data_IF_779666704459
#
_entry.id   IF_779666704459
#
_cell.length_a   1.000
_cell.length_b   1.000
_cell.length_c   1.000
_cell.angle_alpha   90.00
_cell.angle_beta   90.00
_cell.angle_gamma   90.00
#
_symmetry.space_group_name_H-M   'P 1'
#
loop_
_entity.id
_entity.type
_entity.pdbx_description
1 polymer ?
#
# COMPACT_ATOMS: atom_id res chain seq x y z
N UNK A 1 0.90 -18.52 -24.40
CA UNK A 1 -0.52 -17.81 -24.42
C UNK A 1 -0.93 -17.30 -23.74
N UNK A 2 -1.54 -16.06 -24.16
CA UNK A 2 -2.38 -15.24 -23.42
C UNK A 2 -3.70 -15.44 -23.05
N UNK A 3 -3.82 -15.08 -21.55
CA UNK A 3 -5.12 -15.31 -21.13
C UNK A 3 -6.63 -14.51 -22.19
N UNK A 4 -7.46 -15.61 -22.73
CA UNK A 4 -8.29 -15.28 -23.07
C UNK A 4 -9.56 -14.65 -22.30
N UNK A 5 -11.31 -13.91 -22.96
CA UNK A 5 -12.03 -13.54 -21.75
C UNK A 5 -12.90 -14.76 -21.27
N UNK A 6 -12.76 -15.81 -21.59
CA UNK A 6 -13.15 -17.17 -21.49
C UNK A 6 -12.40 -17.66 -20.43
N UNK A 7 -11.18 -17.32 -20.86
CA UNK A 7 -10.42 -18.49 -20.10
C UNK A 7 -10.36 -17.52 -18.63
N UNK A 8 -10.17 -16.40 -18.60
CA UNK A 8 -10.88 -15.55 -17.34
C UNK A 8 -12.54 -16.05 -16.16
N UNK A 9 -13.32 -15.91 -17.50
CA UNK A 9 -14.34 -16.08 -16.70
C UNK A 9 -14.62 -17.77 -16.40
N UNK A 10 -14.03 -18.87 -16.91
CA UNK A 10 -14.03 -20.41 -16.59
C UNK A 10 -13.12 -20.13 -14.98
N UNK A 11 -12.11 -19.04 -14.89
CA UNK A 11 -11.47 -19.27 -13.85
C UNK A 11 -12.25 -18.62 -12.93
N UNK A 12 -12.84 -17.55 -12.76
CA UNK A 12 -14.13 -16.97 -12.02
C UNK A 12 -14.83 -17.70 -11.77
N UNK A 13 -15.51 -18.25 -12.20
CA UNK A 13 -16.83 -20.01 -12.04
C UNK A 13 -15.96 -20.94 -11.09
N UNK A 14 -14.62 -21.51 -11.53
CA UNK A 14 -13.96 -22.46 -10.39
C UNK A 14 -13.85 -21.94 -9.03
N UNK A 15 -13.16 -20.66 -9.17
CA UNK A 15 -12.61 -20.35 -7.99
C UNK A 15 -14.52 -20.08 -6.75
N UNK A 16 -15.30 -19.64 -7.30
CA UNK A 16 -16.56 -19.41 -6.77
C UNK A 16 -17.22 -20.72 -6.39
N UNK A 17 -16.96 -21.55 -7.30
CA UNK A 17 -17.01 -23.27 -6.84
C UNK A 17 -16.96 -23.51 -5.86
N UNK A 18 -15.23 -23.47 -6.06
CA UNK A 18 -14.32 -23.52 -4.58
C UNK A 18 -14.40 -23.16 -3.56
N UNK A 19 -14.96 -21.94 -3.27
CA UNK A 19 -15.28 -21.09 -2.23
C UNK A 19 -16.83 -21.80 -1.94
N UNK A 20 -17.68 -21.90 -2.66
CA UNK A 20 -19.09 -22.26 -2.09
C UNK A 20 -19.08 -23.48 -1.66
N UNK A 21 -17.65 -24.26 -1.71
CA UNK A 21 -17.95 -26.02 -0.72
C UNK A 21 -17.56 -25.33 0.61
N UNK A 22 -17.19 -24.09 1.28
CA UNK A 22 -16.88 -23.89 2.71
C UNK A 22 -15.57 -24.30 3.48
N UNK A 23 -14.72 -24.43 2.34
CA UNK A 23 -13.35 -25.53 3.07
C UNK A 23 -12.27 -24.12 3.35
N UNK A 24 -13.04 -22.89 3.14
CA UNK A 24 -11.88 -21.50 2.96
C UNK A 24 -12.31 -20.73 4.17
N UNK A 25 -13.91 -21.47 4.68
CA UNK A 25 -14.66 -20.69 6.30
C UNK A 25 -13.67 -21.54 7.53
N UNK A 26 -12.56 -22.82 7.19
CA UNK A 26 -11.97 -22.92 8.48
C UNK A 26 -10.90 -22.80 8.81
N UNK A 27 -10.57 -21.69 9.42
CA UNK A 27 -9.03 -21.31 10.10
C UNK A 27 -8.42 -22.10 9.95
N UNK A 28 -8.15 -23.52 10.40
CA UNK A 28 -6.88 -24.21 10.07
C UNK A 28 -6.41 -24.75 8.62
N UNK A 29 -7.65 -24.58 8.15
CA UNK A 29 -7.36 -24.66 6.63
C UNK A 29 -6.69 -23.42 5.74
N UNK A 30 -7.23 -22.18 6.39
CA UNK A 30 -6.41 -21.13 6.36
C UNK A 30 -5.05 -20.97 6.63
N UNK A 31 -4.64 -21.41 7.94
CA UNK A 31 -3.71 -21.14 8.35
C UNK A 31 -2.36 -21.97 7.67
N UNK A 32 -2.91 -23.50 7.54
CA UNK A 32 -2.21 -23.98 6.96
C UNK A 32 -1.70 -23.59 5.23
N UNK A 33 -2.64 -23.21 4.39
CA UNK A 33 -2.70 -22.40 3.42
C UNK A 33 -1.27 -21.14 3.37
N UNK A 34 -1.55 -20.20 4.59
CA UNK A 34 -0.31 -19.19 4.92
C UNK A 34 0.79 -20.20 4.91
N UNK A 35 0.83 -21.00 5.98
CA UNK A 35 2.31 -21.99 6.06
C UNK A 35 2.86 -22.26 4.87
N UNK A 36 2.01 -22.84 3.70
CA UNK A 36 2.66 -23.04 2.58
C UNK A 36 3.39 -22.05 1.85
N UNK A 37 2.44 -20.39 1.83
CA UNK A 37 2.93 -19.46 1.29
C UNK A 37 4.46 -19.01 1.63
N UNK A 38 4.00 -19.05 3.06
CA UNK A 38 5.62 -18.86 3.49
C UNK A 38 6.34 -20.01 3.17
N UNK A 39 6.31 -21.03 2.92
CA UNK A 39 7.47 -22.23 2.73
C UNK A 39 7.34 -21.62 0.93
N UNK A 40 6.63 -21.45 0.28
CA UNK A 40 7.22 -20.92 -1.34
C UNK A 40 8.35 -19.99 -1.20
N UNK A 41 8.11 -18.78 -0.55
CA UNK A 41 8.55 -17.57 -0.70
C UNK A 41 10.27 -17.91 0.14
N UNK A 42 10.04 -18.67 1.05
CA UNK A 42 11.90 -18.89 1.53
C UNK A 42 12.37 -20.02 0.59
N UNK A 43 11.26 -20.81 0.30
CA UNK A 43 12.60 -22.33 -0.59
C UNK A 43 12.68 -22.04 -2.11
N UNK A 44 12.65 -20.79 -2.22
CA UNK A 44 12.38 -19.86 -3.94
C UNK A 44 13.16 -18.78 -3.91
N UNK A 45 13.51 -18.27 -2.27
CA UNK A 45 14.29 -16.81 -2.47
C UNK A 45 15.46 -16.39 -3.51
N UNK A 46 16.12 -17.35 -3.80
CA UNK A 46 17.41 -16.76 -5.39
C UNK A 46 16.85 -16.88 -6.30
N UNK A 47 15.61 -17.54 -6.25
CA UNK A 47 14.66 -17.73 -7.64
C UNK A 47 13.97 -16.39 -7.79
N UNK A 48 13.35 -15.62 -6.78
CA UNK A 48 13.16 -14.10 -6.26
C UNK A 48 13.80 -13.01 -6.65
N UNK A 49 14.66 -13.43 -6.08
CA UNK A 49 15.93 -12.37 -5.65
C UNK A 49 16.58 -12.49 -7.39
N UNK A 50 17.05 -13.26 -8.05
CA UNK A 50 17.07 -13.34 -9.33
C UNK A 50 15.98 -12.33 -10.05
N UNK A 51 14.73 -12.64 -9.94
CA UNK A 51 14.09 -12.25 -11.29
C UNK A 51 13.92 -10.47 -10.87
N UNK A 52 14.27 -9.64 -9.63
CA UNK A 52 13.97 -8.89 -9.00
C UNK A 52 15.68 -8.26 -9.69
N UNK A 53 16.43 -8.90 -9.79
CA UNK A 53 17.82 -8.65 -10.32
C UNK A 53 17.30 -7.86 -11.57
N UNK A 54 16.89 -8.77 -12.37
CA UNK A 54 16.57 -8.81 -13.53
C UNK A 54 15.79 -7.89 -14.12
N UNK A 55 14.75 -7.78 -13.49
CA UNK A 55 13.33 -6.63 -13.75
C UNK A 55 14.07 -4.98 -13.31
N UNK A 56 14.60 -4.89 -11.87
CA UNK A 56 14.56 -3.98 -11.34
C UNK A 56 16.03 -3.73 -10.89
N UNK A 57 17.27 -4.42 -11.00
CA UNK A 57 18.76 -3.96 -10.58
C UNK A 57 18.54 -4.38 -9.50
N UNK A 58 17.85 -4.87 -8.39
CA UNK A 58 18.09 -5.06 -6.89
C UNK A 58 19.27 -6.16 -6.53
N UNK A 59 19.95 -5.47 -5.80
CA UNK A 59 21.04 -6.50 -4.67
C UNK A 59 20.18 -7.58 -4.02
N UNK A 60 20.76 -8.56 -3.51
CA UNK A 60 19.77 -10.09 -2.76
C UNK A 60 19.47 -9.43 -1.34
N UNK A 61 20.00 -8.43 -0.88
CA UNK A 61 20.17 -8.14 0.17
C UNK A 61 18.74 -6.83 0.22
N UNK A 62 18.70 -5.54 -0.37
CA UNK A 62 17.44 -5.33 -1.08
C UNK A 62 16.25 -5.89 -1.61
N UNK A 63 16.29 -6.83 -2.54
CA UNK A 63 15.54 -7.88 -2.35
C UNK A 63 14.92 -8.64 -1.54
N UNK A 64 15.33 -9.52 -0.92
CA UNK A 64 15.23 -9.70 0.56
C UNK A 64 14.36 -9.23 1.52
N UNK A 65 15.07 -8.11 2.00
CA UNK A 65 14.64 -6.98 2.69
C UNK A 65 12.86 -6.41 2.52
N UNK A 66 12.81 -6.14 0.99
CA UNK A 66 11.48 -5.30 0.34
C UNK A 66 10.82 -6.42 -0.09
N UNK A 67 10.84 -6.95 -0.61
CA UNK A 67 10.17 -8.28 -1.17
C UNK A 67 9.83 -9.67 -0.75
N UNK A 68 10.95 -10.12 0.11
CA UNK A 68 10.55 -11.50 0.36
C UNK A 68 10.39 -11.57 2.19
N UNK A 69 11.68 -10.77 3.21
CA UNK A 69 11.26 -10.89 4.61
C UNK A 69 10.16 -10.41 4.86
N UNK A 70 9.98 -8.93 4.38
CA UNK A 70 8.66 -8.01 4.52
C UNK A 70 7.74 -8.75 4.26
N UNK A 71 7.30 -9.46 3.09
CA UNK A 71 6.06 -10.69 3.26
C UNK A 71 6.03 -11.64 4.15
N UNK A 72 7.19 -12.17 4.27
CA UNK A 72 7.46 -13.67 5.32
C UNK A 72 7.26 -12.92 6.69
N UNK A 73 6.99 -11.74 6.97
CA UNK A 73 6.95 -11.06 8.43
C UNK A 73 5.70 -10.75 8.35
N UNK A 74 4.83 -10.24 7.43
CA UNK A 74 3.39 -10.32 7.32
C UNK A 74 2.50 -11.57 7.40
N UNK A 75 3.06 -12.39 6.66
CA UNK A 75 2.52 -13.52 7.04
C UNK A 75 2.35 -14.32 8.17
N UNK A 76 3.77 -14.19 8.51
CA UNK A 76 3.85 -14.72 10.00
C UNK A 76 2.97 -13.61 11.41
N UNK A 77 2.35 -12.71 10.94
CA UNK A 77 1.30 -12.39 11.17
C UNK A 77 -0.22 -12.80 11.31
N UNK A 78 -0.29 -13.02 9.88
CA UNK A 78 -1.36 -13.46 9.85
C UNK A 78 -1.71 -14.71 10.28
N UNK A 79 -0.55 -15.79 10.40
CA UNK A 79 -0.52 -17.05 11.24
C UNK A 79 -1.07 -17.15 12.33
N UNK A 80 -0.40 -15.97 13.09
CA UNK A 80 -0.57 -15.57 14.64
C UNK A 80 -1.61 -15.00 15.19
N UNK A 81 -2.47 -14.38 13.85
CA UNK A 81 -3.37 -13.41 14.53
C UNK A 81 -5.15 -14.00 14.06
N UNK A 82 -5.05 -14.75 12.83
CA UNK A 82 -6.10 -14.99 12.25
C UNK A 82 -6.95 -15.73 13.39
N UNK A 83 -6.61 -17.05 13.60
CA UNK A 83 -7.64 -17.46 14.99
C UNK A 83 -8.24 -16.72 15.90
N UNK A 84 -7.44 -15.88 16.64
CA UNK A 84 -8.07 -14.58 17.39
C UNK A 84 -9.07 -13.56 16.41
N UNK A 85 -8.58 -13.23 15.14
CA UNK A 85 -9.44 -12.05 14.77
C UNK A 85 -10.27 -12.89 14.03
N UNK A 86 -11.00 -14.23 13.66
CA UNK A 86 -12.05 -14.63 13.02
C UNK A 86 -12.87 -15.15 14.48
N UNK A 87 -12.53 -14.27 15.23
CA UNK A 87 -13.58 -14.82 16.44
C UNK A 87 -14.59 -14.03 16.41
N UNK A 88 -15.81 -14.13 16.76
CA UNK A 88 -17.06 -12.88 16.88
C UNK A 88 -16.88 -12.51 17.73
N UNK A 89 -17.08 -11.09 17.57
CA UNK A 89 -17.02 -10.17 18.94
C UNK A 89 -18.20 -10.12 19.26
N UNK A 90 -18.37 -9.80 20.37
CA UNK A 90 -19.26 -9.58 21.28
C UNK A 90 -19.53 -8.42 21.31
N UNK A 91 -20.95 -8.01 21.91
CA UNK A 91 -21.78 -6.78 21.92
C UNK A 91 -22.85 -6.63 23.09
N UNK A 92 -23.12 -5.91 24.02
CA UNK A 92 -24.75 -5.96 24.41
C UNK A 92 -25.38 -4.86 23.47
N UNK A 93 -26.50 -5.34 23.62
CA UNK A 93 -27.73 -5.31 22.57
C UNK A 93 -28.14 -4.35 23.38
N UNK A 94 -28.35 -3.42 24.59
CA UNK A 94 -28.88 -2.73 25.36
C UNK A 94 -30.40 -2.85 25.50
N UNK A 95 -30.68 -1.84 26.19
CA UNK A 95 -32.24 -1.58 26.55
C UNK A 95 -33.12 -1.62 25.35
N UNK A 96 -33.05 -1.24 24.85
CA UNK A 96 -34.09 -1.04 23.24
C UNK A 96 -33.80 -2.48 22.56
N UNK A 97 -33.03 -3.68 22.85
CA UNK A 97 -33.37 -4.54 22.08
C UNK A 97 -33.75 -5.66 23.12
N UNK A 98 -34.22 -5.67 24.56
CA UNK A 98 -34.76 -6.63 25.26
C UNK A 98 -35.67 -7.15 25.13
N UNK A 99 -35.96 -8.45 25.33
CA UNK A 99 -35.25 -9.21 26.30
C UNK A 99 -33.90 -10.27 25.34
N UNK A 100 -33.36 -9.58 23.91
CA UNK A 100 -32.08 -10.31 23.65
C UNK A 100 -31.58 -9.08 24.02
N UNK A 101 -30.45 -9.74 24.63
CA UNK A 101 -29.17 -9.25 25.48
C UNK A 101 -27.64 -9.60 25.01
N UNK A 102 -28.05 -10.39 23.93
CA UNK A 102 -26.75 -11.18 22.94
C UNK A 102 -26.41 -10.78 21.88
N UNK A 103 -25.41 -10.25 21.30
CA UNK A 103 -25.20 -9.17 20.15
C UNK A 103 -23.31 -10.11 19.27
N UNK A 104 -24.21 -10.17 18.36
CA UNK A 104 -22.46 -10.66 17.88
C UNK A 104 -22.03 -10.14 16.20
N UNK A 105 -21.23 -10.00 16.23
CA UNK A 105 -20.48 -9.57 14.80
C UNK A 105 -19.63 -10.75 13.98
N UNK A 106 -19.52 -11.36 13.53
CA UNK A 106 -18.89 -11.81 12.20
C UNK A 106 -18.37 -11.78 11.45
N UNK A 107 -17.24 -11.88 11.19
CA UNK A 107 -16.20 -11.69 9.88
C UNK A 107 -16.41 -12.63 9.37
N UNK A 108 -16.96 -12.11 7.81
CA UNK A 108 -17.23 -13.35 6.94
C UNK A 108 -16.38 -12.81 5.67
N UNK A 109 -15.79 -13.65 4.82
CA UNK A 109 -15.30 -14.06 3.57
C UNK A 109 -15.95 -12.84 2.52
N UNK A 110 -15.58 -12.19 1.66
CA UNK A 110 -15.93 -11.70 0.71
C UNK A 110 -16.52 -13.18 -0.39
N UNK A 111 -15.71 -13.93 -0.95
CA UNK A 111 -15.65 -14.75 -1.80
C UNK A 111 -14.37 -14.87 -2.93
N UNK A 112 -14.71 -14.52 -3.63
CA UNK A 112 -13.31 -14.51 -5.21
C UNK A 112 -13.12 -12.92 -5.08
N UNK A 113 -11.87 -12.72 -4.52
CA UNK A 113 -10.77 -11.97 -4.66
C UNK A 113 -10.16 -11.02 -6.12
N UNK A 114 -9.80 -10.00 -6.43
CA UNK A 114 -9.30 -9.93 -7.49
C UNK A 114 -8.26 -8.97 -7.14
N UNK A 115 -6.33 -9.30 -7.23
CA UNK A 115 -5.81 -8.82 -6.72
C UNK A 115 -4.59 -7.72 -7.95
N UNK A 116 -5.17 -6.84 -7.85
CA UNK A 116 -4.15 -6.03 -9.01
C UNK A 116 -2.39 -5.34 -8.83
N UNK A 117 -1.90 -5.89 -9.27
CA UNK A 117 0.03 -5.84 -8.22
C UNK A 117 0.47 -4.64 -9.36
N UNK A 118 1.32 -4.01 -8.63
CA UNK A 118 1.86 -3.09 -9.76
C UNK A 118 3.34 -3.57 -9.39
N UNK A 119 4.68 -2.91 -10.14
CA UNK A 119 6.05 -3.49 -10.67
C UNK A 119 7.00 -3.42 -9.78
N UNK A 120 6.96 -2.27 -8.96
CA UNK A 120 7.94 -2.00 -8.08
C UNK A 120 8.14 -2.90 -7.00
N UNK A 121 7.55 -3.65 -6.42
CA UNK A 121 7.16 -4.39 -5.33
C UNK A 121 6.52 -5.77 -5.62
N UNK A 122 6.87 -6.47 -6.32
CA UNK A 122 6.34 -7.45 -7.30
C UNK A 122 5.54 -8.63 -6.49
N UNK A 123 6.67 -9.16 -5.34
CA UNK A 123 6.07 -10.53 -4.62
C UNK A 123 5.32 -9.50 -3.25
N UNK A 124 5.94 -7.98 -2.36
CA UNK A 124 5.22 -7.53 -1.54
C UNK A 124 3.50 -7.36 -1.76
N UNK A 125 3.27 -6.59 -3.14
CA UNK A 125 2.31 -6.06 -3.04
C UNK A 125 1.70 -6.90 -3.89
N UNK A 126 2.06 -8.22 -4.18
CA UNK A 126 0.69 -9.43 -4.71
C UNK A 126 0.69 -10.50 -3.88
N UNK A 127 2.16 -10.75 -3.56
CA UNK A 127 1.54 -12.01 -2.37
C UNK A 127 1.86 -11.49 -0.99
N UNK A 128 1.60 -10.45 -0.58
CA UNK A 128 1.71 -10.12 0.98
C UNK A 128 0.07 -9.66 0.72
N UNK A 129 -0.50 -9.15 -0.27
CA UNK A 129 -2.08 -8.74 0.08
C UNK A 129 -2.77 -10.07 -0.34
N UNK A 130 -2.20 -11.26 -1.09
CA UNK A 130 -3.12 -12.43 -1.25
C UNK A 130 -2.71 -13.50 0.11
N UNK A 131 -1.45 -12.67 0.71
CA UNK A 131 -1.67 -13.55 2.45
C UNK A 131 -3.08 -12.91 3.25
N UNK A 132 -3.59 -11.62 3.07
CA UNK A 132 -4.35 -11.04 3.38
C UNK A 132 -5.77 -11.63 3.34
N UNK A 133 -5.85 -11.86 1.65
CA UNK A 133 -7.00 -12.39 0.99
C UNK A 133 -7.23 -13.93 1.35
N UNK A 134 -6.49 -14.91 1.60
CA UNK A 134 -6.51 -16.12 2.06
C UNK A 134 -6.45 -16.39 3.70
N UNK A 135 -6.02 -15.06 4.83
CA UNK A 135 -6.78 -14.69 5.96
C UNK A 135 -7.67 -14.78 6.03
N UNK A 136 -8.33 -13.98 5.48
CA UNK A 136 -9.87 -13.48 5.23
C UNK A 136 -10.98 -14.69 4.81
N UNK A 137 -10.57 -15.69 4.40
CA UNK A 137 -11.21 -16.61 3.88
C UNK A 137 -11.23 -16.64 2.44
N UNK A 138 -10.95 -15.99 1.15
CA UNK A 138 -11.35 -15.76 0.05
C UNK A 138 -10.24 -16.67 -1.03
N UNK A 139 -10.94 -16.68 -1.90
CA UNK A 139 -10.36 -17.48 -3.51
C UNK A 139 -9.36 -16.10 -4.07
N UNK A 140 -8.36 -16.17 -4.81
CA UNK A 140 -7.71 -15.32 -5.44
C UNK A 140 -7.85 -15.07 -6.49
N UNK A 141 -7.59 -13.92 -7.54
CA UNK A 141 -6.88 -13.96 -8.94
C UNK A 141 -6.05 -13.01 -8.57
N UNK A 142 -4.83 -13.07 -8.94
CA UNK A 142 -3.78 -12.02 -8.94
C UNK A 142 -3.35 -11.80 -10.19
N UNK A 143 -3.48 -10.39 -10.78
CA UNK A 143 -3.45 -9.65 -12.07
C UNK A 143 -1.93 -9.25 -11.61
N UNK A 144 -0.85 -9.80 -12.09
CA UNK A 144 0.70 -8.92 -12.04
C UNK A 144 0.71 -8.09 -12.93
N UNK A 145 1.89 -7.66 -12.66
CA UNK A 145 2.01 -5.68 -13.68
C UNK A 145 2.78 -6.70 -14.95
N UNK A 146 2.73 -6.37 -16.07
CA UNK A 146 3.12 -6.72 -17.12
C UNK A 146 4.71 -5.99 -17.47
N UNK A 147 5.02 -5.66 -16.33
CA UNK A 147 6.02 -4.50 -16.60
C UNK A 147 7.62 -5.07 -15.89
N UNK A 148 7.66 -6.21 -14.52
CA UNK A 148 8.34 -6.60 -14.06
C UNK A 148 7.69 -8.38 -14.61
N UNK A 149 8.78 -8.34 -15.55
CA UNK A 149 8.12 -9.94 -16.49
C UNK A 149 9.09 -11.07 -15.92
N UNK A 150 10.00 -10.84 -15.37
CA UNK A 150 10.97 -11.80 -15.02
C UNK A 150 10.03 -12.50 -13.62
N UNK A 151 9.82 -11.30 -12.75
CA UNK A 151 9.71 -11.31 -11.66
C UNK A 151 7.76 -12.35 -11.50
N UNK A 152 6.74 -11.50 -12.53
CA UNK A 152 5.58 -12.15 -12.83
C UNK A 152 5.80 -13.81 -13.15
N UNK A 153 6.48 -13.99 -14.33
CA UNK A 153 6.67 -15.20 -14.53
C UNK A 153 7.12 -16.00 -13.39
N UNK A 154 8.42 -15.97 -12.58
CA UNK A 154 8.72 -16.53 -11.46
C UNK A 154 6.90 -16.94 -10.46
N UNK A 155 6.69 -15.68 -10.14
CA UNK A 155 5.31 -15.26 -9.01
C UNK A 155 3.89 -16.52 -9.62
N UNK A 156 4.45 -16.21 -11.41
CA UNK A 156 3.37 -17.37 -11.53
C UNK A 156 3.23 -18.83 -11.35
N UNK A 157 4.80 -19.17 -11.57
CA UNK A 157 5.02 -20.70 -11.40
C UNK A 157 4.82 -20.81 -10.22
N UNK A 158 5.24 -20.05 -8.99
CA UNK A 158 5.42 -20.18 -7.82
C UNK A 158 4.15 -20.84 -6.88
N UNK A 159 2.57 -20.04 -7.59
CA UNK A 159 1.47 -20.08 -7.07
C UNK A 159 1.23 -21.11 -7.76
N UNK A 160 0.92 -21.49 -9.35
CA UNK A 160 0.76 -22.63 -9.33
C UNK A 160 1.95 -24.01 -9.52
N UNK A 161 2.43 -23.87 -8.51
CA UNK A 161 3.28 -25.04 -8.03
C UNK A 161 2.97 -25.43 -6.28
N UNK A 162 2.34 -24.30 -5.82
CA UNK A 162 1.55 -24.15 -4.47
C UNK A 162 0.07 -24.35 -4.30
N UNK A 163 -0.17 -23.70 -5.27
CA UNK A 163 -1.90 -23.36 -5.22
C UNK A 163 -2.80 -24.23 -6.80
N UNK A 164 -4.06 -24.94 -6.23
CA UNK A 164 -4.57 -25.21 -7.61
C UNK A 164 -4.90 -24.04 -8.03
N UNK A 165 -5.45 -23.72 -9.21
CA UNK A 165 -6.04 -22.34 -9.68
C UNK A 165 -7.24 -22.20 -9.15
N UNK A 166 -8.26 -23.00 -9.02
CA UNK A 166 -9.66 -22.47 -8.32
C UNK A 166 -9.19 -21.94 -6.82
N UNK A 167 -7.95 -22.40 -6.38
CA UNK A 167 -7.99 -21.03 -5.19
C UNK A 167 -7.49 -19.85 -5.55
N UNK A 168 -6.20 -20.27 -5.82
CA UNK A 168 -4.93 -18.93 -6.03
C UNK A 168 -4.75 -19.44 -7.41
N UNK A 169 -4.30 -18.10 -8.12
CA UNK A 169 -3.96 -18.65 -9.79
C UNK A 169 -3.43 -16.76 -9.78
N UNK A 170 -2.30 -16.79 -10.79
CA UNK A 170 -1.74 -15.65 -10.67
C UNK A 170 -2.18 -15.49 -12.78
N UNK A 171 -2.95 -14.38 -13.33
CA UNK A 171 -2.50 -14.03 -14.84
C UNK A 171 -1.85 -12.89 -14.90
N UNK A 172 -1.33 -13.26 -16.35
CA UNK A 172 0.17 -12.51 -16.39
C UNK A 172 -0.76 -11.50 -17.96
N UNK A 173 -0.59 -11.09 -18.68
CA UNK A 173 -0.84 -9.92 -19.48
C UNK A 173 -1.31 -8.30 -19.54
N UNK A 174 -1.19 -8.17 -20.59
CA UNK A 174 -0.98 -5.72 -20.74
C UNK A 174 -2.23 -5.64 -20.13
N UNK A 175 -2.99 -4.34 -20.03
CA UNK A 175 -3.77 -3.77 -19.95
C UNK A 175 -5.27 -3.98 -20.31
N UNK A 176 -5.15 -5.01 -21.57
CA UNK A 176 -6.27 -5.75 -22.08
C UNK A 176 -6.74 -6.66 -21.16
N UNK A 177 -6.08 -7.43 -21.00
CA UNK A 177 -5.82 -8.60 -19.62
C UNK A 177 -7.01 -7.91 -18.08
N UNK A 178 -6.03 -7.10 -18.18
CA UNK A 178 -6.36 -6.12 -16.23
C UNK A 178 -7.94 -6.29 -16.68
N UNK A 179 -8.21 -5.15 -17.70
CA UNK A 179 -10.03 -5.01 -18.10
C UNK A 179 -10.53 -6.03 -17.82
N UNK A 180 -10.44 -6.92 -19.07
CA UNK A 180 -11.18 -8.64 -18.69
C UNK A 180 -11.11 -8.90 -17.31
N UNK A 181 -9.99 -9.04 -16.67
CA UNK A 181 -10.57 -9.49 -15.28
C UNK A 181 -11.93 -8.14 -14.23
N UNK A 182 -11.07 -7.12 -14.71
CA UNK A 182 -12.46 -6.29 -13.92
C UNK A 182 -13.76 -6.28 -14.27
N UNK A 183 -13.69 -6.95 -15.61
CA UNK A 183 -15.74 -7.57 -16.47
C UNK A 183 -15.77 -8.44 -15.35
N UNK A 184 -15.29 -9.32 -15.22
CA UNK A 184 -15.75 -10.28 -14.12
C UNK A 184 -16.37 -10.05 -12.92
N UNK A 185 -17.50 -10.67 -12.39
CA UNK A 185 -17.74 -10.70 -11.24
C UNK A 185 -17.34 -11.07 -9.89
N UNK A 186 -16.52 -10.07 -9.37
CA UNK A 186 -15.64 -10.85 -8.37
C UNK A 186 -16.02 -10.18 -7.11
N UNK A 187 -15.90 -10.38 -5.91
CA UNK A 187 -16.53 -10.00 -5.04
C UNK A 187 -15.63 -9.00 -3.73
N UNK A 188 -14.67 -8.91 -4.12
CA UNK A 188 -13.37 -7.69 -3.98
C UNK A 188 -12.36 -7.45 -4.86
N UNK A 189 -12.19 -6.24 -4.92
CA UNK A 189 -10.78 -5.65 -5.76
C UNK A 189 -9.80 -5.11 -4.37
N UNK A 190 -8.87 -5.76 -4.91
CA UNK A 190 -7.53 -4.91 -4.41
C UNK A 190 -6.70 -4.44 -5.18
N UNK A 191 -6.32 -3.12 -5.45
CA UNK A 191 -5.53 -2.39 -6.92
C UNK A 191 -4.52 -1.92 -5.95
N UNK A 192 -2.97 -2.19 -5.68
CA UNK A 192 -2.33 -0.88 -6.11
C UNK A 192 -1.55 -0.38 -7.56
N UNK A 193 -1.20 1.07 -7.75
CA UNK A 193 -0.87 1.42 -8.76
C UNK A 193 -1.07 3.28 -8.79
N UNK A 194 -1.74 3.69 -10.31
CA UNK A 194 -1.32 5.21 -10.06
C UNK A 194 -3.34 5.71 -10.29
N UNK A 195 -3.00 6.81 -9.61
CA UNK A 195 -4.43 7.07 -9.48
C UNK A 195 -5.39 6.84 -10.62
N UNK A 196 -5.01 7.67 -11.77
CA UNK A 196 -5.78 7.50 -13.20
C UNK A 196 -6.56 6.07 -13.00
N UNK A 197 -5.31 5.18 -12.75
CA UNK A 197 -6.07 3.67 -13.36
C UNK A 197 -7.02 2.87 -11.88
N UNK A 198 -6.41 3.82 -10.94
CA UNK A 198 -7.35 3.52 -9.51
C UNK A 198 -8.68 3.82 -9.59
N UNK A 199 -8.72 5.50 -10.32
CA UNK A 199 -10.38 5.86 -11.59
C UNK A 199 -11.22 4.40 -12.17
N UNK A 200 -10.19 3.71 -12.69
CA UNK A 200 -10.78 3.20 -13.99
C UNK A 200 -11.66 2.08 -12.82
N UNK A 201 -10.69 1.13 -12.01
CA UNK A 201 -10.79 0.48 -11.22
C UNK A 201 -12.13 0.43 -10.48
N UNK A 202 -12.16 1.96 -10.04
CA UNK A 202 -13.70 2.33 -9.49
C UNK A 202 -14.93 2.06 -10.32
N UNK A 203 -14.40 2.80 -11.57
CA UNK A 203 -15.67 2.61 -12.42
C UNK A 203 -16.33 1.19 -12.48
N UNK A 204 -15.43 0.07 -12.92
CA UNK A 204 -15.31 -0.95 -13.30
C UNK A 204 -16.41 -1.79 -12.67
N UNK A 205 -15.74 -1.48 -10.86
CA UNK A 205 -16.24 -2.23 -9.92
C UNK A 205 -17.33 -2.09 -9.57
N UNK A 206 -17.64 -0.55 -9.94
CA UNK A 206 -19.08 -0.35 -9.87
C UNK A 206 -20.23 -0.67 -10.37
N UNK A 207 -20.08 -1.14 -11.61
CA UNK A 207 -21.06 -2.17 -12.58
C UNK A 207 -21.99 -3.29 -11.64
N UNK A 208 -20.65 -3.95 -10.36
CA UNK A 208 -21.42 -5.01 -9.91
C UNK A 208 -21.01 -4.80 -8.50
N UNK A 209 -21.16 -3.33 -8.18
CA UNK A 209 -21.09 -2.85 -6.88
C UNK A 209 -20.13 -3.77 -6.01
N UNK A 210 -18.56 -4.08 -6.44
CA UNK A 210 -17.84 -4.82 -6.35
C UNK A 210 -17.03 -3.69 -5.28
N UNK A 211 -17.06 -3.80 -3.83
CA UNK A 211 -16.00 -2.87 -3.06
C UNK A 211 -14.69 -3.25 -3.14
N UNK A 212 -13.90 -1.84 -3.43
CA UNK A 212 -12.78 -1.72 -3.43
C UNK A 212 -11.88 -1.18 -2.51
N UNK A 213 -10.41 -1.77 -2.67
CA UNK A 213 -8.99 -0.96 -2.05
C UNK A 213 -8.41 -0.30 -2.99
N UNK A 214 -8.05 0.60 -3.09
CA UNK A 214 -6.74 1.31 -3.93
C UNK A 214 -5.61 1.63 -2.85
N UNK A 215 -4.67 1.00 -3.41
CA UNK A 215 -3.36 1.64 -3.08
C UNK A 215 -2.55 2.80 -4.06
N UNK A 216 -2.57 3.94 -3.65
CA UNK A 216 -1.97 5.11 -4.63
C UNK A 216 -0.95 5.57 -4.26
N UNK A 217 -0.04 6.32 -5.42
CA UNK A 217 1.06 7.16 -4.94
C UNK A 217 0.52 8.60 -4.14
N UNK A 218 -0.45 8.92 -4.57
CA UNK A 218 -0.58 10.39 -4.63
C UNK A 218 -0.36 10.85 -6.06
N UNK A 219 -1.23 12.00 -6.05
CA UNK A 219 -1.39 12.97 -7.25
C UNK A 219 0.38 14.11 -7.71
N UNK A 220 0.80 14.21 -5.55
CA UNK A 220 1.37 15.13 -5.66
C UNK A 220 3.06 14.18 -5.41
N UNK A 221 2.84 13.89 -4.71
CA UNK A 221 4.16 13.22 -4.15
C UNK A 221 3.88 13.18 -2.71
N UNK A 222 5.14 12.66 -1.47
CA UNK A 222 5.24 12.94 -0.09
C UNK A 222 6.17 13.68 0.18
N UNK A 223 5.97 14.73 0.83
CA UNK A 223 6.59 15.72 1.75
C UNK A 223 7.72 15.03 3.07
N UNK A 224 8.97 15.32 2.96
CA UNK A 224 9.68 15.37 3.76
C UNK A 224 10.02 16.98 4.49
N UNK A 225 9.44 17.46 5.78
CA UNK A 225 9.96 18.26 6.31
C UNK A 225 11.11 18.61 7.31
N UNK A 226 12.10 19.53 6.71
CA UNK A 226 13.60 19.41 7.70
C UNK A 226 13.55 20.61 8.61
N UNK A 227 12.94 20.68 9.47
CA UNK A 227 13.06 22.11 10.02
C UNK A 227 14.73 22.53 10.69
N UNK A 228 14.59 23.70 11.64
CA UNK A 228 16.31 24.44 11.69
C UNK A 228 16.67 23.88 12.79
N UNK A 229 15.83 23.19 13.67
CA UNK A 229 16.37 22.56 14.39
C UNK A 229 16.56 20.71 14.50
N UNK A 230 16.01 20.10 13.62
CA UNK A 230 16.59 19.11 12.79
C UNK A 230 17.93 18.63 12.84
N UNK A 231 18.38 17.31 13.70
CA UNK A 231 19.64 16.92 13.25
C UNK A 231 19.52 16.31 11.85
N UNK A 232 20.71 17.86 10.82
CA UNK A 232 20.87 17.51 9.74
C UNK A 232 21.57 15.78 9.02
N UNK A 233 22.57 15.52 9.62
CA UNK A 233 23.51 14.71 9.49
C UNK A 233 22.63 13.45 9.36
N UNK A 234 21.82 13.37 10.50
CA UNK A 234 20.68 12.51 10.31
C UNK A 234 19.36 11.93 9.44
N UNK A 235 18.78 12.93 9.13
CA UNK A 235 17.95 13.73 7.89
C UNK A 235 18.15 13.07 6.94
N UNK A 236 19.73 13.83 6.66
CA UNK A 236 20.14 13.67 5.13
C UNK A 236 20.29 12.13 4.98
N UNK A 237 21.23 11.28 5.98
CA UNK A 237 21.43 10.16 5.52
C UNK A 237 20.00 9.19 5.19
N UNK A 238 18.85 9.42 6.04
CA UNK A 238 17.67 8.30 5.98
C UNK A 238 17.00 9.07 4.85
N UNK A 239 17.11 10.24 4.29
CA UNK A 239 16.62 10.60 3.35
C UNK A 239 17.03 10.05 1.89
N UNK A 240 18.43 10.12 1.84
CA UNK A 240 19.45 9.43 1.03
C UNK A 240 19.11 7.90 0.46
N UNK A 241 18.59 7.52 1.76
CA UNK A 241 19.19 5.70 1.66
C UNK A 241 17.35 5.42 1.53
N UNK A 242 16.56 6.35 2.03
CA UNK A 242 15.27 6.18 0.99
C UNK A 242 15.05 6.63 -0.36
N UNK A 243 15.58 7.20 -0.82
CA UNK A 243 15.87 7.68 -2.08
C UNK A 243 16.40 6.73 -2.90
N UNK A 244 17.46 6.08 -2.64
CA UNK A 244 18.37 5.66 -3.27
C UNK A 244 17.66 4.04 -3.30
N UNK A 245 16.87 3.36 -2.96
CA UNK A 245 15.90 2.31 -2.65
C UNK A 245 15.26 2.19 -3.43
N UNK A 246 15.53 1.10 -4.53
CA UNK A 246 14.70 1.00 -5.85
C UNK A 246 14.92 1.82 -6.84
N UNK A 247 15.77 2.73 -6.24
CA UNK A 247 15.89 3.82 -7.37
C UNK A 247 14.94 4.33 -7.50
N UNK A 248 14.13 5.15 -6.03
CA UNK A 248 12.81 6.19 -6.08
C UNK A 248 11.63 5.12 -6.24
N UNK A 249 11.82 4.61 -6.96
CA UNK A 249 10.28 3.44 -7.16
C UNK A 249 9.29 2.85 -5.92
N UNK A 250 9.12 4.12 -5.58
CA UNK A 250 8.11 3.55 -4.12
C UNK A 250 7.45 4.13 -3.71
N UNK A 251 6.42 4.44 -3.54
CA UNK A 251 4.55 4.98 -3.42
C UNK A 251 4.59 5.62 -2.20
N UNK A 252 5.52 5.48 -0.96
CA UNK A 252 5.68 6.61 0.04
C UNK A 252 7.51 6.92 -0.04
N UNK A 253 7.68 6.86 -1.17
CA UNK A 253 9.04 7.48 -1.06
C UNK A 253 8.64 9.00 -1.43
N UNK A 254 10.03 9.67 -0.51
CA UNK A 254 10.12 11.01 -0.23
C UNK A 254 10.14 11.67 -1.84
N UNK A 255 8.99 12.55 -2.71
CA UNK A 255 8.76 13.04 -3.43
C UNK A 255 9.54 14.48 -3.93
N UNK A 256 9.80 15.22 -2.90
CA UNK A 256 10.54 16.46 -2.39
C UNK A 256 10.88 16.75 -0.90
N UNK A 257 11.69 17.85 -0.67
CA UNK A 257 11.70 17.70 1.04
C UNK A 257 11.27 19.48 0.76
N UNK A 258 10.97 20.03 2.08
CA UNK A 258 11.08 21.29 2.61
C UNK A 258 11.95 21.49 3.37
N UNK A 259 12.86 22.19 3.47
CA UNK A 259 13.88 22.33 4.20
C UNK A 259 14.22 24.10 4.63
N UNK A 260 13.92 24.54 5.57
CA UNK A 260 14.51 25.73 6.32
C UNK A 260 15.68 26.41 6.31
N UNK A 261 15.19 27.47 5.66
CA UNK A 261 16.43 28.40 5.18
C UNK A 261 17.88 28.81 6.07
N UNK A 262 17.34 28.76 7.29
CA UNK A 262 18.87 28.85 8.01
C UNK A 262 19.64 27.58 8.20
N UNK A 263 19.12 26.35 7.31
CA UNK A 263 20.35 25.15 7.44
C UNK A 263 20.62 24.77 6.03
N UNK A 264 19.39 25.38 5.24
CA UNK A 264 19.49 24.07 3.84
C UNK A 264 20.68 24.03 3.07
N UNK A 265 21.61 24.83 3.22
CA UNK A 265 22.61 24.83 2.63
C UNK A 265 23.64 23.78 2.95
N UNK A 266 23.54 23.68 4.38
CA UNK A 266 24.38 22.64 5.68
C UNK A 266 23.87 21.34 4.93
N UNK A 267 22.16 21.26 4.84
CA UNK A 267 21.38 20.10 4.50
C UNK A 267 22.02 19.66 3.48
N UNK A 268 21.79 20.31 2.02
CA UNK A 268 22.14 19.72 0.95
C UNK A 268 24.14 19.12 0.84
N UNK A 269 24.54 20.03 1.56
CA UNK A 269 26.06 19.07 1.83
C UNK A 269 25.96 17.87 2.61
N UNK A 270 25.14 17.63 3.80
CA UNK A 270 25.25 16.65 4.01
C UNK A 270 24.36 15.32 3.08
N UNK A 271 23.25 15.92 2.53
CA UNK A 271 22.99 14.77 1.79
C UNK A 271 23.69 14.35 0.46
N UNK A 272 24.47 14.92 -0.09
CA UNK A 272 25.54 14.89 -0.74
C UNK A 272 26.08 13.71 -0.48
N UNK A 273 26.98 14.17 1.08
CA UNK A 273 27.92 13.30 1.52
C UNK A 273 26.92 11.69 2.20
N UNK A 274 25.89 11.99 2.34
CA UNK A 274 25.28 10.54 2.64
C UNK A 274 25.18 9.64 1.70
N UNK A 275 24.40 10.42 0.38
CA UNK A 275 24.63 9.60 -1.03
C UNK A 275 25.97 9.33 -1.33
N UNK A 276 26.98 9.76 -1.29
CA UNK A 276 28.32 8.99 -1.57
C UNK A 276 28.61 8.16 -0.58
N UNK A 277 28.56 8.22 0.19
CA UNK A 277 28.76 7.34 1.70
C UNK A 277 28.33 5.79 1.52
N UNK A 278 26.91 5.66 0.93
CA UNK A 278 25.69 4.85 1.04
C UNK A 278 26.05 3.91 -0.60
N UNK A 279 26.23 4.87 -1.78
CA UNK A 279 26.20 4.04 -3.12
C UNK A 279 27.81 4.54 -3.87
N UNK A 280 28.85 5.23 -3.06
CA UNK A 280 29.56 5.72 -3.90
C UNK A 280 29.63 7.06 -4.90
N UNK A 281 30.92 6.95 -5.34
CA UNK A 281 30.69 8.11 -6.20
C UNK A 281 30.10 8.00 -7.75
N UNK A 282 30.49 6.96 -8.52
CA UNK A 282 29.66 6.59 -9.21
C UNK A 282 28.70 5.61 -9.58
N UNK A 283 27.86 5.62 -9.15
CA UNK A 283 26.24 5.00 -9.20
C UNK A 283 26.19 4.21 -9.68
N UNK A 284 26.01 4.57 -11.18
CA UNK A 284 25.92 4.06 -12.57
C UNK A 284 26.69 2.61 -12.26
N UNK A 285 28.04 2.60 -11.71
CA UNK A 285 28.67 1.24 -11.99
C UNK A 285 28.51 0.51 -10.71
N UNK A 286 27.79 1.25 -9.51
CA UNK A 286 27.86 -0.16 -8.32
C UNK A 286 26.19 -0.94 -8.68
N UNK A 287 26.76 -2.29 -8.53
CA UNK A 287 25.61 -3.31 -9.13
C UNK A 287 24.73 -3.27 -8.09
N UNK A 288 24.71 -2.75 -7.15
CA UNK A 288 23.32 -2.81 -5.87
C UNK A 288 22.76 -1.86 -5.86
N UNK A 289 23.18 -0.76 -7.02
CA UNK A 289 22.49 0.19 -6.80
C UNK A 289 21.24 0.43 -7.41
N UNK A 290 20.15 -0.27 -7.82
CA UNK A 290 18.79 -0.20 -8.87
C UNK A 290 18.75 0.29 -9.88
N UNK A 291 18.19 0.25 -11.03
CA UNK A 291 17.60 0.17 -12.47
C UNK A 291 16.00 0.56 -12.29
N UNK A 292 15.68 1.65 -13.10
CA UNK A 292 14.18 1.79 -13.51
C UNK A 292 13.48 0.76 -14.17
N UNK A 293 12.72 0.46 -14.31
CA UNK A 293 12.08 -0.85 -14.23
C UNK A 293 11.87 -0.95 -16.32
N UNK A 294 11.68 0.33 -16.83
CA UNK A 294 11.65 0.49 -18.23
C UNK A 294 12.29 1.74 -19.06
N UNK A 295 12.90 1.50 -20.26
CA UNK A 295 13.57 2.75 -20.92
C UNK A 295 12.40 3.72 -20.71
N UNK A 296 11.20 3.75 -21.06
CA UNK A 296 9.64 5.09 -20.27
C UNK A 296 10.50 5.75 -19.71
N UNK A 297 10.25 5.06 -18.48
CA UNK A 297 10.86 5.45 -17.34
C UNK A 297 12.15 6.00 -17.01
N UNK A 298 12.93 5.64 -17.49
CA UNK A 298 14.34 6.59 -17.78
C UNK A 298 14.18 7.86 -18.50
N UNK A 299 13.55 7.46 -19.68
CA UNK A 299 12.98 8.97 -20.37
C UNK A 299 12.50 9.24 -19.91
N UNK A 300 11.86 9.62 -19.44
CA UNK A 300 10.66 10.42 -18.25
C UNK A 300 11.73 11.21 -17.58
N UNK A 301 12.90 10.30 -16.85
CA UNK A 301 13.26 11.12 -15.63
C UNK A 301 14.77 11.75 -16.24
N UNK A 302 15.28 11.66 -17.29
CA UNK A 302 16.24 11.97 -18.04
C UNK A 302 15.70 13.60 -18.09
N UNK A 303 14.26 13.42 -19.13
CA UNK A 303 13.90 14.45 -19.22
C UNK A 303 13.20 15.52 -18.26
N UNK A 304 12.98 15.39 -17.24
CA UNK A 304 12.52 16.42 -16.25
C UNK A 304 13.66 16.89 -15.43
N UNK A 305 15.12 15.78 -15.52
CA UNK A 305 16.34 16.36 -15.00
C UNK A 305 16.66 17.27 -15.81
N UNK A 306 16.95 17.56 -17.41
CA UNK A 306 17.18 18.05 -18.13
C UNK A 306 16.26 19.20 -18.09
N UNK A 307 14.93 19.87 -17.64
CA UNK A 307 14.20 21.12 -17.12
C UNK A 307 14.81 21.90 -16.38
N UNK A 308 15.21 21.01 -15.20
CA UNK A 308 16.54 21.85 -14.13
C UNK A 308 17.75 21.24 -13.96
N UNK A 309 18.28 21.51 -15.25
CA UNK A 309 19.85 21.50 -15.25
C UNK A 309 20.36 22.00 -14.50
N UNK A 310 20.49 23.22 -14.61
CA UNK A 310 20.94 24.46 -14.37
C UNK A 310 21.11 24.76 -12.39
N UNK A 311 20.05 23.93 -12.14
CA UNK A 311 19.96 23.85 -10.70
C UNK A 311 20.22 22.06 -10.19
N UNK A 312 20.83 21.61 -10.73
CA UNK A 312 21.58 20.38 -10.15
C UNK A 312 22.38 20.50 -9.40
N UNK A 313 22.59 20.03 -8.04
CA UNK A 313 23.12 20.41 -7.06
C UNK A 313 24.42 19.26 -6.84
N UNK A 314 23.82 17.97 -7.33
CA UNK A 314 24.50 16.70 -7.15
C UNK A 314 23.95 15.92 -8.40
N UNK A 315 24.96 14.50 -8.32
CA UNK A 315 23.84 13.45 -9.58
C UNK A 315 23.79 14.23 -11.09
N UNK A 316 22.15 14.10 -11.72
CA UNK A 316 22.25 14.15 -13.14
C UNK A 316 23.35 13.79 -14.04
N UNK A 317 23.06 12.61 -13.92
CA UNK A 317 23.82 11.72 -14.47
C UNK A 317 23.04 10.36 -14.69
N UNK A 318 22.85 9.97 -16.48
CA UNK A 318 22.00 8.35 -16.29
C UNK A 318 23.10 7.80 -17.12
N UNK A 319 22.31 6.38 -17.49
CA UNK A 319 23.33 5.36 -18.27
C UNK A 319 22.02 4.57 -19.01
N UNK A 320 21.44 5.20 -20.28
CA UNK A 320 20.39 4.47 -21.05
C UNK A 320 20.17 3.28 -21.42
N UNK A 321 21.78 2.82 -21.46
CA UNK A 321 21.64 1.19 -22.04
C UNK A 321 21.44 0.38 -20.58
N UNK A 322 21.59 0.74 -19.13
CA UNK A 322 21.33 -0.24 -18.24
C UNK A 322 20.22 0.69 -17.41
N UNK A 323 19.60 2.17 -17.51
CA UNK A 323 18.30 2.36 -17.07
C UNK A 323 18.51 3.02 -15.95
N UNK A 324 19.68 2.76 -15.87
CA UNK A 324 20.44 3.77 -13.91
C UNK A 324 20.33 4.90 -14.40
N UNK A 325 19.79 5.60 -13.16
CA UNK A 325 20.05 6.97 -13.50
C UNK A 325 20.36 7.56 -11.88
N UNK A 326 21.11 8.30 -11.89
CA UNK A 326 21.77 8.59 -10.28
C UNK A 326 20.94 9.30 -9.67
N UNK A 327 21.24 9.25 -8.34
CA UNK A 327 20.00 10.36 -7.21
C UNK A 327 20.54 11.52 -7.21
N UNK A 328 19.71 12.24 -7.81
CA UNK A 328 19.59 13.48 -8.45
C UNK A 328 18.82 14.73 -6.91
N UNK A 329 19.61 15.82 -6.69
CA UNK A 329 19.52 16.25 -6.12
C UNK A 329 19.40 17.74 -6.64
N UNK A 330 17.93 18.96 -6.97
CA UNK A 330 17.29 19.61 -7.42
C UNK A 330 17.46 20.74 -6.34
N UNK A 331 17.98 22.09 -6.37
CA UNK A 331 18.28 22.60 -5.28
C UNK A 331 18.61 24.20 -5.98
N UNK A 332 17.85 25.51 -5.63
CA UNK A 332 16.69 25.46 -4.88
C UNK A 332 15.28 25.29 -6.12
N UNK A 333 14.25 24.79 -5.41
CA UNK A 333 13.11 24.78 -6.30
C UNK A 333 11.64 25.68 -5.69
N UNK A 334 11.26 26.41 -6.32
CA UNK A 334 9.95 26.96 -5.88
C UNK A 334 8.82 26.05 -5.69
N UNK A 335 8.03 26.67 -4.58
CA UNK A 335 7.32 25.44 -3.81
C UNK A 335 6.19 25.36 -5.10
N UNK A 336 6.05 26.23 -6.11
CA UNK A 336 4.72 26.31 -7.09
C UNK A 336 5.23 25.84 -8.51
N UNK A 337 6.04 25.25 -8.34
CA UNK A 337 7.16 24.82 -9.46
C UNK A 337 6.37 23.30 -10.06
N UNK A 338 6.14 23.03 -11.34
CA UNK A 338 5.69 21.47 -12.03
C UNK A 338 6.16 20.40 -11.15
N UNK A 339 7.73 20.23 -11.05
CA UNK A 339 8.23 19.29 -10.47
C UNK A 339 7.77 18.68 -8.82
N UNK A 340 7.08 20.17 -8.10
CA UNK A 340 7.08 19.52 -6.63
C UNK A 340 5.20 19.03 -6.70
N UNK A 341 4.63 19.07 -7.78
CA UNK A 341 2.86 19.37 -8.03
C UNK A 341 2.46 17.77 -8.82
N UNK A 342 3.72 16.89 -8.87
CA UNK A 342 3.29 15.56 -9.31
C UNK A 342 4.29 14.65 -8.53
N UNK A 343 3.81 13.21 -8.77
CA UNK A 343 4.81 11.72 -8.66
C UNK A 343 6.03 11.68 -9.35
N UNK A 344 7.43 11.78 -9.24
CA UNK A 344 8.37 11.42 -9.77
C UNK A 344 8.34 10.14 -10.53
N UNK A 345 8.23 9.51 -8.97
CA UNK A 345 8.49 7.69 -8.96
C UNK A 345 9.47 7.62 -9.44
N UNK A 346 10.56 8.32 -9.06
CA UNK A 346 12.64 7.64 -9.52
C UNK A 346 13.30 8.69 -8.59
N UNK A 347 14.68 8.85 -9.05
CA UNK A 347 15.40 9.15 -8.10
C UNK A 347 16.41 10.83 -7.65
N UNK A 348 15.32 11.66 -8.62
CA UNK A 348 15.17 13.04 -8.66
C UNK A 348 14.58 13.50 -6.90
N UNK A 349 15.19 14.26 -6.31
CA UNK A 349 14.99 14.94 -5.19
C UNK A 349 14.90 16.30 -5.50
N UNK A 350 14.03 17.38 -5.43
CA UNK A 350 13.42 18.75 -5.64
C UNK A 350 13.70 19.18 -3.82
N UNK A 351 14.46 19.94 -3.70
CA UNK A 351 14.46 20.68 -2.21
C UNK A 351 14.17 22.17 -2.52
N UNK A 352 12.94 22.27 -1.70
CA UNK A 352 12.82 23.45 -1.10
C UNK A 352 12.59 24.43 -0.51
N UNK A 353 12.83 25.75 -0.55
CA UNK A 353 13.40 26.48 0.83
C UNK A 353 12.16 26.82 1.46
N UNK A 354 12.16 26.94 3.29
CA UNK A 354 11.17 27.86 3.50
C UNK A 354 11.37 28.52 4.59
N UNK A 355 10.78 30.00 5.04
CA UNK A 355 11.24 30.22 6.47
C UNK A 355 10.76 29.66 7.59
N UNK A 356 11.79 29.18 8.83
CA UNK A 356 10.99 28.35 9.59
C UNK A 356 10.31 28.74 10.89
N UNK A 357 9.79 30.14 10.69
CA UNK A 357 8.94 31.19 11.22
C UNK A 357 7.85 31.47 10.91
N UNK A 358 8.09 30.92 9.31
CA UNK A 358 6.46 30.54 8.46
C UNK A 358 6.02 29.60 8.56
N UNK A 359 6.55 28.04 8.80
CA UNK A 359 6.14 26.87 8.85
C UNK A 359 5.08 26.64 8.73
N UNK A 360 4.08 27.34 9.18
CA UNK A 360 2.59 27.26 9.24
C UNK A 360 1.48 27.47 7.76
N UNK A 361 2.28 28.49 7.23
CA UNK A 361 2.19 29.37 6.06
C UNK A 361 2.72 27.80 5.14
N UNK A 362 3.66 27.03 5.34
CA UNK A 362 4.28 26.08 4.19
C UNK A 362 2.89 25.08 4.54
N UNK A 363 2.51 24.81 6.07
CA UNK A 363 1.72 23.51 6.28
C UNK A 363 0.51 23.53 5.52
N UNK A 364 -0.11 25.16 5.96
CA UNK A 364 -1.78 25.46 4.72
C UNK A 364 -1.30 25.51 3.27
N UNK A 365 -0.22 25.49 2.58
CA UNK A 365 0.08 24.84 1.27
C UNK A 365 -0.07 23.53 0.66
N UNK A 366 0.77 22.40 1.58
CA UNK A 366 0.56 21.32 1.69
C UNK A 366 -0.53 20.96 2.03
N UNK A 367 -1.24 21.54 2.87
CA UNK A 367 -2.75 21.11 3.49
C UNK A 367 -3.98 21.09 1.92
N UNK A 368 -3.61 22.02 1.24
CA UNK A 368 -4.32 22.26 -0.06
C UNK A 368 -3.96 21.89 -1.24
N UNK A 369 -3.41 20.89 -1.31
CA UNK A 369 -2.62 19.81 -2.53
C UNK A 369 -3.23 18.73 -1.79
N UNK A 370 -3.41 17.66 -2.81
CA UNK A 370 -3.51 16.71 -2.80
C UNK A 370 -2.71 15.44 -1.95
N UNK A 371 -3.52 14.70 -1.11
CA UNK A 371 -2.88 14.26 -0.32
C UNK A 371 -2.07 12.87 -0.89
N UNK A 372 -0.92 13.11 0.20
CA UNK A 372 0.36 12.15 -0.32
C UNK A 372 -0.21 10.61 0.04
N UNK A 373 0.38 9.51 0.01
CA UNK A 373 0.51 8.75 1.03
C UNK A 373 1.35 8.51 1.90
N UNK A 374 2.57 9.33 2.01
CA UNK A 374 3.07 9.72 3.10
C UNK A 374 3.23 11.01 3.40
N UNK A 375 3.78 11.09 4.86
CA UNK A 375 4.47 12.51 5.16
C UNK A 375 5.33 12.39 6.26
N UNK A 376 6.39 13.20 6.16
CA UNK A 376 7.62 12.80 7.32
C UNK A 376 8.22 13.94 7.77
N UNK A 377 8.74 14.09 9.23
CA UNK A 377 8.99 15.64 9.70
C UNK A 377 10.10 15.00 10.51
N UNK A 378 11.42 15.62 10.18
CA UNK A 378 12.43 15.86 11.15
C UNK A 378 12.66 17.53 11.79
N UNK A 379 12.53 16.87 13.21
CA UNK A 379 13.24 18.47 14.02
C UNK A 379 13.12 17.58 15.46
N UNK A 380 13.72 18.68 16.15
CA UNK A 380 13.25 18.35 17.78
C UNK A 380 12.29 18.93 18.68
N UNK A 381 11.29 19.67 18.16
CA UNK A 381 10.12 20.04 18.66
C UNK A 381 9.13 18.90 18.23
N UNK A 382 8.93 18.16 19.23
CA UNK A 382 8.00 17.06 19.43
C UNK A 382 6.71 17.40 19.19
N UNK A 383 6.27 18.87 20.36
CA UNK A 383 5.41 19.26 20.15
C UNK A 383 4.64 19.38 19.06
N UNK A 384 4.98 20.24 18.28
CA UNK A 384 4.90 20.68 17.15
C UNK A 384 4.85 19.36 15.68
N UNK A 385 5.36 18.20 15.87
CA UNK A 385 5.49 17.33 14.79
C UNK A 385 4.42 16.34 15.56
N UNK A 386 4.10 16.53 16.64
CA UNK A 386 2.72 15.78 16.82
C UNK A 386 1.56 16.38 16.56
N UNK A 387 1.37 17.72 16.48
CA UNK A 387 0.52 18.80 16.18
C UNK A 387 0.08 18.28 14.84
N UNK A 388 1.62 18.38 13.82
CA UNK A 388 1.59 18.52 12.56
C UNK A 388 0.85 17.30 12.18
N UNK A 389 1.48 15.91 12.32
CA UNK A 389 1.02 14.64 12.39
C UNK A 389 -0.14 13.85 12.77
N UNK A 390 -1.22 15.05 13.64
CA UNK A 390 -2.50 14.72 14.18
C UNK A 390 -3.63 15.52 13.36
N UNK A 391 -3.18 16.58 12.73
CA UNK A 391 -3.58 17.58 11.92
C UNK A 391 -3.68 17.55 10.35
N UNK A 392 -2.80 16.78 9.94
CA UNK A 392 -2.31 16.93 8.39
C UNK A 392 -3.19 15.71 7.76
N UNK A 393 -3.93 15.81 6.84
CA UNK A 393 -4.13 14.47 5.83
C UNK A 393 -3.13 14.06 4.64
N UNK A 394 -3.23 12.89 5.47
CA UNK A 394 -1.77 11.68 4.38
C UNK A 394 -2.43 10.28 4.98
N UNK A 395 -1.34 9.29 4.18
CA UNK A 395 -1.64 7.68 4.53
C UNK A 395 -0.56 7.60 5.81
N UNK A 396 0.17 7.65 5.82
CA UNK A 396 1.15 7.29 6.96
C UNK A 396 2.32 8.10 7.04
N UNK A 397 3.42 7.93 8.11
CA UNK A 397 4.62 8.82 8.19
C UNK A 397 5.15 8.68 9.57
N UNK A 398 6.60 9.29 9.32
CA UNK A 398 7.30 8.91 10.22
C UNK A 398 7.83 10.51 10.91
N UNK A 399 8.34 10.76 12.32
CA UNK A 399 8.68 11.79 12.81
C UNK A 399 9.95 11.54 12.95
N UNK A 400 11.31 11.92 12.51
CA UNK A 400 12.59 11.77 12.27
C UNK A 400 13.07 10.22 12.17
N UNK A 401 12.27 9.70 11.50
CA UNK A 401 11.92 8.75 10.59
C UNK A 401 11.83 8.44 9.01
N UNK A 402 12.24 7.63 8.53
CA UNK A 402 11.23 7.16 6.87
C UNK A 402 10.73 5.69 6.52
N UNK A 403 9.87 5.68 6.25
CA UNK A 403 9.08 4.33 5.41
C UNK A 403 9.31 3.45 6.59
N UNK A 404 9.82 3.14 7.54
CA UNK A 404 9.52 1.77 9.39
C UNK A 404 8.11 2.07 9.17
N UNK A 405 7.27 3.11 9.66
CA UNK A 405 5.88 2.65 9.90
C UNK A 405 5.43 1.48 9.06
N UNK A 406 5.42 1.23 7.72
CA UNK A 406 5.16 0.31 7.18
C UNK A 406 5.68 -0.91 7.83
N UNK A 407 6.29 -0.86 8.48
CA UNK A 407 6.95 -2.88 9.06
C UNK A 407 6.23 -2.39 10.47
N UNK A 408 5.63 -1.99 10.86
CA UNK A 408 4.85 -2.11 12.36
C UNK A 408 3.35 -2.74 12.46
N UNK A 409 4.28 -3.60 12.96
CA UNK A 409 2.76 -4.70 12.83
C UNK A 409 1.30 -4.35 13.88
N UNK A 410 0.19 -4.07 13.36
CA UNK A 410 -1.61 -3.99 13.87
C UNK A 410 -1.63 -2.34 13.74
N UNK A 411 -0.93 -1.59 12.89
CA UNK A 411 -0.78 -0.45 12.36
C UNK A 411 -1.46 -0.57 11.09
N UNK A 412 -2.35 0.15 10.55
CA UNK A 412 -3.11 0.28 9.04
C UNK A 412 -1.74 0.98 8.45
N UNK A 413 -1.68 0.36 7.20
CA UNK A 413 -1.08 1.05 5.91
C UNK A 413 -2.26 1.39 5.40
N UNK A 414 -2.62 2.51 4.78
CA UNK A 414 -3.51 3.17 4.12
C UNK A 414 -3.38 4.54 3.07
N UNK A 415 -3.74 5.09 1.95
CA UNK A 415 -3.73 6.26 1.60
C UNK A 415 -5.65 7.27 2.14
N UNK A 416 -5.69 8.47 1.79
CA UNK A 416 -6.38 9.01 1.85
C UNK A 416 -7.20 9.75 0.20
N UNK A 417 -7.95 10.26 0.06
CA UNK A 417 -8.14 10.63 -1.27
C UNK A 417 -7.26 10.38 -2.80
N UNK A 418 -6.66 11.06 -3.13
CA UNK A 418 -5.70 10.82 -4.29
C UNK A 418 -4.54 9.92 -3.91
N UNK A 419 -4.12 9.96 -2.94
CA UNK A 419 -3.70 8.53 -2.03
C UNK A 419 -4.03 7.23 -1.66
N UNK A 420 -5.48 7.08 -2.36
CA UNK A 420 -6.08 5.74 -2.13
C UNK A 420 -7.59 5.65 -0.98
N UNK A 421 -7.53 4.62 -0.78
CA UNK A 421 -9.42 3.62 0.15
C UNK A 421 -8.89 2.50 0.80
N UNK A 422 -9.28 2.17 1.81
CA UNK A 422 -9.67 0.87 2.65
C UNK A 422 -7.77 0.81 3.15
N UNK A 423 -7.39 -0.04 4.45
CA UNK A 423 -6.54 -0.22 4.62
C UNK A 423 -5.80 -1.64 4.84
N UNK A 424 -5.24 -1.79 5.52
CA UNK A 424 -3.84 -3.27 5.20
C UNK A 424 -2.99 -3.46 6.12
N UNK A 425 -2.44 -4.52 5.75
CA UNK A 425 -1.43 -5.29 7.07
C UNK A 425 -1.93 -5.57 7.98
N UNK A 426 -1.62 -6.44 8.44
CA UNK A 426 -2.06 -7.40 9.63
C UNK A 426 -3.57 -7.59 9.93
N UNK A 427 -4.27 -7.22 11.29
CA UNK A 427 -5.44 -7.42 11.30
C UNK A 427 -6.32 -6.18 10.17
N UNK A 428 -5.58 -5.44 10.00
CA UNK A 428 -6.52 -4.22 8.64
C UNK A 428 -6.63 -5.42 7.84
N UNK A 429 -5.31 -5.49 7.05
CA UNK A 429 -5.47 -6.82 6.26
C UNK A 429 -7.00 -7.86 6.12
N UNK A 430 -6.72 -8.52 7.57
CA UNK A 430 -7.76 -9.53 7.37
C UNK A 430 -9.21 -8.77 7.86
N UNK A 431 -9.55 -7.62 7.91
CA UNK A 431 -10.58 -6.67 7.76
C UNK A 431 -10.75 -6.08 6.58
N UNK A 432 -9.91 -6.13 5.35
CA UNK A 432 -10.13 -5.32 4.66
C UNK A 432 -10.57 -6.47 3.65
N UNK A 433 -10.01 -7.58 3.94
CA UNK A 433 -10.82 -9.28 3.27
C UNK A 433 -11.90 -10.31 3.42
N UNK A 434 -12.74 -9.45 4.51
CA UNK A 434 -13.69 -9.72 5.20
C UNK A 434 -15.13 -8.35 5.67
N UNK A 435 -15.83 -9.02 5.75
CA UNK A 435 -17.46 -7.82 5.92
C UNK A 435 -17.57 -7.99 7.02
N UNK A 436 -18.28 -7.45 8.02
CA UNK A 436 -18.62 -7.37 9.27
C UNK A 436 -20.32 -7.89 9.39
N UNK A 437 -20.88 -8.90 9.93
CA UNK A 437 -22.08 -9.08 9.56
C UNK A 437 -23.07 -9.07 11.21
N UNK A 438 -24.08 -8.28 12.00
CA UNK A 438 -24.61 -8.83 12.67
C UNK A 438 -25.54 -9.39 13.26
N UNK A 439 -25.68 -10.07 14.03
CA UNK A 439 -26.63 -10.78 14.58
C UNK A 439 -27.17 -10.75 16.05
N UNK A 440 -28.42 -10.42 16.28
CA UNK A 440 -28.64 -10.52 17.60
C UNK A 440 -29.70 -11.61 17.38
N UNK A 441 -29.35 -12.31 18.93
CA UNK A 441 -30.48 -13.86 18.93
C UNK A 441 -31.45 -13.32 20.05
N UNK A 442 -32.36 -13.19 19.49
CA UNK A 442 -33.83 -13.39 20.33
C UNK A 442 -34.18 -14.74 21.39
N UNK A 443 -34.97 -14.30 21.95
CA UNK A 443 -35.63 -15.35 22.59
C UNK A 443 -37.21 -15.97 21.79
N UNK A 444 -37.26 -17.09 22.23
CA UNK A 444 -38.42 -17.70 20.97
C UNK A 444 -39.29 -17.86 22.32
N UNK A 445 -39.68 -17.31 23.69
CA UNK A 445 -40.78 -17.64 24.25
C UNK A 445 -41.22 -16.26 24.87
N UNK A 446 -40.26 -15.42 24.80
CA UNK A 446 -40.57 -13.99 25.74
C UNK A 446 -40.57 -12.80 24.23
N UNK A 447 -41.53 -11.79 23.75
CA UNK A 447 -41.51 -10.96 23.64
C UNK A 447 -42.29 -9.81 24.31
N UNK A 448 -41.71 -8.71 23.75
CA UNK A 448 -42.27 -7.45 24.42
C UNK A 448 -43.22 -6.89 23.58
N UNK A 449 -44.83 -6.77 24.44
CA UNK A 449 -46.16 -6.30 23.41
C UNK A 449 -45.88 -4.66 23.27
N UNK A 450 -44.98 -4.24 23.26
CA UNK A 450 -44.35 -2.41 23.15
C UNK A 450 -43.77 -2.37 21.65
N UNK A 451 -43.23 -3.70 21.10
CA UNK A 451 -42.70 -3.83 19.61
C UNK A 451 -43.53 -4.02 18.78
N UNK A 452 -45.26 -4.06 18.57
CA UNK A 452 -45.80 -5.16 18.46
C UNK A 452 -47.18 -3.85 17.91
N UNK A 453 -47.97 -4.39 16.94
CA UNK A 453 -48.71 -3.05 16.22
C UNK A 453 -50.18 -3.16 17.35
N UNK A 454 -50.98 -2.88 17.42
CA UNK A 454 -51.08 -1.51 17.12
C UNK A 454 -50.38 -0.21 18.45
N UNK A 455 -49.39 0.33 17.92
CA UNK A 455 -49.01 1.54 18.25
C UNK A 455 -50.33 2.89 18.67
N UNK A 456 -49.97 2.86 20.22
CA UNK A 456 -50.98 3.76 20.42
C UNK A 456 -49.75 5.29 21.17
N UNK A 457 -50.96 6.03 21.59
CA UNK A 457 -50.24 6.94 22.71
C UNK A 457 -49.64 6.67 23.97
N UNK A 458 -49.96 5.64 24.39
CA UNK A 458 -49.39 5.50 25.95
C UNK A 458 -47.92 4.47 25.43
N UNK A 459 -47.61 3.27 24.33
CA UNK A 459 -47.06 2.54 23.62
C UNK A 459 -45.79 4.10 23.29
N UNK A 460 -46.17 5.01 22.63
CA UNK A 460 -45.39 6.01 22.06
C UNK A 460 -44.65 6.82 23.19
N UNK A 461 -45.03 7.27 24.20
CA UNK A 461 -45.27 7.61 25.92
C UNK A 461 -43.79 6.47 26.47
N UNK A 462 -44.44 5.22 26.28
CA UNK A 462 -43.11 4.07 27.26
C UNK A 462 -41.99 3.84 25.72
N UNK A 463 -42.19 4.13 24.37
CA UNK A 463 -40.82 4.11 23.91
C UNK A 463 -39.62 5.21 23.89
N UNK A 464 -40.15 6.26 24.34
CA UNK A 464 -39.88 7.93 24.61
C UNK A 464 -38.82 7.54 25.48
N UNK A 465 -39.48 6.48 26.42
CA UNK A 465 -38.89 6.95 27.73
C UNK A 465 -37.61 5.59 27.92
N UNK A 466 -37.85 5.01 26.94
CA UNK A 466 -36.82 3.51 26.33
C UNK A 466 -35.66 4.01 25.61
N UNK A 467 -36.38 5.02 24.84
CA UNK A 467 -35.27 5.38 23.63
C UNK A 467 -34.39 6.36 24.11
N UNK A 468 -34.72 6.80 25.50
CA UNK A 468 -33.34 8.39 25.70
C UNK A 468 -32.71 7.53 26.42
#
# INVERSE_FOLDING_TARGET
MSYTKDDIHNLVLKQREFFLTGITLDVNFRIQQLKRLKEMMLNNSARIEKALYDDLGRSDAEAYFCDIGSVVMEINEYIKGVKKWNKPENHGSGLACFPSTKTKVYKLPYGVSLIISPFNFPFLLSVGVLAASIAGGNTALIKASSKSKASTEVLKQLIADTFPPEYCVVIDGGHDIADFCLEERVDKIFYTGSPNVGKHVMEMASKNLTPVTLELGGETGNWAIVRKDANLKDAARKIAFFKIMNAGQVCININQVAVASEVADQFIEELKTAYIKQIGENPLENDEYPKLIAQRAYDNIEKEAEEYRDRIVFGGKGNKETWKYAPTVIYPVNIDEPIVNHEIFGPLLPVVRFEDAEINQLMDVIARREHGLALYVFTKDKKWAKKVMSTQQYGGGCINEVCLHLMVKGVPFNGTGHSGMGAYHGIWGFREFTHPSSVLFGHTHFNLPLREHPYNKKKKKLLGAFLK
#
